data_IF_836207076350
#
_entry.id   IF_836207076350
#
_cell.length_a   1.000
_cell.length_b   1.000
_cell.length_c   1.000
_cell.angle_alpha   90.00
_cell.angle_beta   90.00
_cell.angle_gamma   90.00
#
_symmetry.space_group_name_H-M   'P 1'
#
loop_
_entity.id
_entity.type
_entity.pdbx_description
1 polymer ?
#
# COMPACT_ATOMS: atom_id res chain seq x y z
N UNK A 1 -57.45 -15.52 5.75
CA UNK A 1 -57.66 -14.17 5.22
C UNK A 1 -57.10 -13.32 4.90
N UNK A 2 -56.41 -13.17 4.03
CA UNK A 2 -55.69 -12.89 3.09
C UNK A 2 -55.68 -11.40 2.60
N UNK A 3 -54.88 -10.21 3.22
CA UNK A 3 -55.57 -9.04 1.86
C UNK A 3 -53.99 -9.14 1.52
N UNK A 4 -54.10 -9.14 -0.10
CA UNK A 4 -53.02 -8.55 -0.75
C UNK A 4 -53.54 -7.22 -1.39
N UNK A 5 -52.39 -6.13 -0.63
CA UNK A 5 -52.51 -4.81 -1.49
C UNK A 5 -51.66 -4.51 -2.34
N UNK A 6 -51.90 -4.40 -3.91
CA UNK A 6 -51.32 -4.22 -5.14
C UNK A 6 -51.34 -2.92 -5.04
N UNK A 7 -50.08 -1.87 -4.87
CA UNK A 7 -49.60 -0.85 -5.34
C UNK A 7 -49.32 -1.10 -6.56
N UNK A 8 -49.64 0.30 -7.27
CA UNK A 8 -49.75 0.51 -8.80
C UNK A 8 -49.09 1.74 -8.79
N UNK A 9 -47.99 1.48 -9.53
CA UNK A 9 -46.81 3.10 -9.61
C UNK A 9 -47.13 3.52 -11.02
N UNK A 10 -47.49 4.11 -11.13
CA UNK A 10 -47.32 5.49 -12.45
C UNK A 10 -46.55 5.70 -13.03
N UNK A 11 -45.54 5.51 -14.00
CA UNK A 11 -44.56 6.02 -14.58
C UNK A 11 -44.82 7.35 -15.20
N UNK A 12 -44.66 8.32 -14.77
CA UNK A 12 -44.58 9.76 -15.72
C UNK A 12 -43.12 9.68 -17.04
N UNK A 13 -43.25 9.77 -17.73
CA UNK A 13 -42.48 9.87 -18.85
C UNK A 13 -42.66 11.29 -19.07
N UNK A 14 -41.38 11.91 -19.42
CA UNK A 14 -40.75 13.13 -19.48
C UNK A 14 -40.01 13.02 -20.46
N UNK A 15 -40.85 13.39 -21.93
CA UNK A 15 -39.97 13.40 -23.18
C UNK A 15 -39.74 14.66 -23.24
N UNK A 16 -38.24 14.65 -23.27
CA UNK A 16 -37.16 15.84 -23.53
C UNK A 16 -36.94 16.43 -25.01
N UNK A 17 -37.12 17.21 -25.51
CA UNK A 17 -36.91 17.90 -27.01
C UNK A 17 -36.05 18.59 -26.85
N UNK A 18 -34.76 18.08 -28.04
CA UNK A 18 -33.71 19.08 -28.01
C UNK A 18 -33.75 20.06 -28.87
N UNK A 19 -33.15 21.12 -28.37
CA UNK A 19 -33.35 22.84 -28.71
C UNK A 19 -32.50 22.67 -29.86
N UNK A 20 -32.72 22.74 -31.09
CA UNK A 20 -31.80 23.12 -32.14
C UNK A 20 -31.48 24.78 -31.99
N UNK A 21 -30.01 25.10 -31.55
CA UNK A 21 -29.84 26.28 -31.59
C UNK A 21 -28.74 26.13 -32.91
N UNK A 22 -29.73 27.38 -33.92
CA UNK A 22 -28.72 27.65 -35.33
C UNK A 22 -27.81 28.83 -34.34
N UNK A 23 -26.38 28.57 -34.93
CA UNK A 23 -25.22 29.12 -35.26
C UNK A 23 -25.08 30.29 -35.97
N UNK A 24 -25.47 31.54 -35.53
CA UNK A 24 -25.13 32.40 -36.80
C UNK A 24 -23.42 32.83 -37.21
N UNK A 25 -23.15 32.37 -38.36
CA UNK A 25 -22.37 32.37 -38.72
C UNK A 25 -21.50 33.90 -38.36
N UNK A 26 -20.18 34.12 -37.72
CA UNK A 26 -19.41 35.51 -37.48
C UNK A 26 -18.92 35.83 -39.05
N UNK A 27 -19.33 37.31 -39.06
CA UNK A 27 -18.93 38.30 -40.45
C UNK A 27 -17.38 38.38 -40.20
N UNK A 28 -16.85 38.03 -42.01
CA UNK A 28 -15.74 37.99 -42.48
C UNK A 28 -15.44 39.84 -42.25
N UNK A 29 -14.46 39.83 -40.99
CA UNK A 29 -13.39 40.99 -40.73
C UNK A 29 -12.28 40.63 -40.58
N UNK A 30 -11.28 41.28 -41.91
CA UNK A 30 -10.31 40.89 -41.75
C UNK A 30 -9.39 42.27 -40.73
N UNK A 31 -8.71 41.52 -39.60
CA UNK A 31 -7.67 42.15 -38.95
C UNK A 31 -6.37 41.33 -38.52
N UNK A 32 -5.05 41.70 -39.22
CA UNK A 32 -3.94 41.15 -38.76
C UNK A 32 -4.09 40.88 -37.28
N UNK A 33 -3.38 39.97 -36.56
CA UNK A 33 -3.45 40.27 -35.10
C UNK A 33 -1.83 40.51 -35.12
N UNK A 34 -1.62 41.41 -34.28
CA UNK A 34 -0.32 42.38 -34.08
C UNK A 34 0.65 41.38 -33.70
N UNK A 35 2.36 41.50 -34.10
CA UNK A 35 2.96 40.75 -34.00
C UNK A 35 3.15 40.82 -32.32
N UNK A 36 3.70 39.77 -31.40
CA UNK A 36 4.41 40.12 -29.84
C UNK A 36 3.37 39.89 -28.73
N UNK A 37 3.01 38.76 -28.71
CA UNK A 37 2.86 37.77 -27.35
C UNK A 37 3.28 36.84 -27.31
N UNK A 38 4.88 36.86 -27.01
CA UNK A 38 5.25 35.36 -26.86
C UNK A 38 4.25 34.60 -25.47
N UNK A 39 4.55 33.62 -26.42
CA UNK A 39 3.95 32.17 -25.54
C UNK A 39 4.37 32.22 -24.42
N UNK A 40 3.69 32.42 -23.07
CA UNK A 40 4.25 32.27 -21.81
C UNK A 40 4.16 30.74 -22.02
N UNK A 41 5.92 30.07 -22.39
CA UNK A 41 6.13 28.55 -22.14
C UNK A 41 5.50 28.64 -20.46
N UNK A 42 4.25 27.91 -20.64
CA UNK A 42 3.71 27.10 -19.44
C UNK A 42 5.02 26.15 -19.25
N UNK A 43 5.46 26.80 -18.36
CA UNK A 43 6.54 25.96 -17.33
C UNK A 43 5.89 24.35 -16.93
N UNK A 44 6.01 23.62 -17.53
CA UNK A 44 5.62 22.46 -17.20
C UNK A 44 5.51 21.38 -16.35
N UNK A 45 4.44 21.45 -15.20
CA UNK A 45 4.23 20.87 -13.92
C UNK A 45 5.86 20.52 -13.83
N UNK A 46 6.35 20.12 -13.06
CA UNK A 46 7.50 18.92 -12.79
C UNK A 46 6.56 17.48 -12.81
N UNK A 47 7.17 16.70 -13.31
CA UNK A 47 6.98 15.22 -13.87
C UNK A 47 6.21 14.78 -12.73
N UNK A 48 4.83 14.30 -12.45
CA UNK A 48 4.63 13.77 -11.11
C UNK A 48 5.64 12.36 -11.30
N UNK A 49 5.97 12.55 -9.92
CA UNK A 49 6.97 11.45 -9.89
C UNK A 49 5.72 10.06 -9.56
N UNK A 50 6.45 9.06 -10.34
CA UNK A 50 5.82 7.42 -10.43
C UNK A 50 5.66 7.26 -8.89
N UNK A 51 4.59 6.58 -8.50
CA UNK A 51 5.03 5.72 -6.92
C UNK A 51 4.73 4.36 -7.14
N UNK A 52 6.07 4.04 -6.40
CA UNK A 52 6.48 3.09 -5.93
C UNK A 52 6.40 2.24 -4.90
N UNK A 53 6.29 0.67 -5.06
CA UNK A 53 6.42 -0.35 -3.80
C UNK A 53 7.09 0.35 -2.63
N UNK A 54 6.43 0.16 -1.96
CA UNK A 54 7.17 0.52 -0.23
C UNK A 54 8.29 -0.91 -0.22
N UNK A 55 9.33 -0.82 0.45
CA UNK A 55 10.17 -1.64 0.92
C UNK A 55 9.67 -2.82 1.73
N UNK A 56 8.94 -2.54 2.34
CA UNK A 56 8.45 -3.80 2.99
C UNK A 56 7.23 -3.73 4.29
N UNK A 57 6.28 -4.74 3.79
CA UNK A 57 4.73 -4.43 4.89
C UNK A 57 5.20 -5.30 6.00
N UNK A 58 4.87 -5.02 7.10
CA UNK A 58 5.18 -5.27 8.31
C UNK A 58 3.91 -5.59 8.95
N UNK A 59 2.56 -5.33 8.71
CA UNK A 59 1.41 -5.76 9.56
C UNK A 59 -0.08 -5.32 8.37
N UNK A 60 -1.39 -5.78 8.71
CA UNK A 60 -2.59 -5.87 8.03
C UNK A 60 -3.14 -5.91 9.40
N UNK A 61 -4.16 -4.81 9.28
CA UNK A 61 -5.46 -5.08 9.77
C UNK A 61 -6.39 -4.49 9.46
N UNK A 62 -7.85 -5.19 10.01
CA UNK A 62 -9.11 -4.40 9.36
C UNK A 62 -9.43 -4.11 10.63
N UNK A 63 -10.04 -2.66 10.45
CA UNK A 63 -10.63 -1.97 11.64
C UNK A 63 -12.34 -1.62 10.74
N UNK A 64 -12.87 -2.14 11.81
CA UNK A 64 -14.82 -1.95 11.37
C UNK A 64 -15.16 -1.06 12.41
N UNK A 65 -15.61 0.31 11.33
CA UNK A 65 -16.84 1.45 11.62
C UNK A 65 -17.61 0.69 11.46
N UNK A 66 -18.63 0.99 12.57
CA UNK A 66 -20.08 0.80 13.02
C UNK A 66 -20.99 2.02 12.29
N UNK A 67 -20.23 3.30 12.33
CA UNK A 67 -20.71 4.62 11.87
C UNK A 67 -21.20 4.41 10.58
N UNK A 68 -22.20 5.26 9.87
CA UNK A 68 -22.73 5.56 8.53
C UNK A 68 -22.78 3.98 7.58
N UNK A 69 -23.52 2.98 8.18
CA UNK A 69 -23.71 2.17 7.29
C UNK A 69 -22.71 0.78 7.52
N UNK A 70 -21.88 1.33 8.77
CA UNK A 70 -20.81 0.01 8.63
C UNK A 70 -18.99 0.46 7.79
N UNK A 71 -18.54 0.51 7.43
CA UNK A 71 -17.52 0.33 6.83
C UNK A 71 -16.00 -0.34 7.36
N UNK A 72 -15.37 -0.87 6.33
CA UNK A 72 -13.95 -1.98 6.95
C UNK A 72 -13.28 -1.19 6.27
N UNK A 73 -12.33 -0.91 7.20
CA UNK A 73 -10.96 -0.35 6.63
C UNK A 73 -9.80 -1.35 6.81
N UNK A 74 -9.02 -1.04 5.64
CA UNK A 74 -7.68 -1.75 5.80
C UNK A 74 -6.59 -0.77 6.10
N UNK A 75 -6.10 -1.46 7.26
CA UNK A 75 -5.02 -0.59 7.70
C UNK A 75 -3.38 -1.32 7.10
N UNK A 76 -2.75 -1.11 6.58
CA UNK A 76 -1.48 -1.50 6.65
C UNK A 76 -0.02 -1.07 6.84
N UNK A 77 0.86 -1.22 7.55
CA UNK A 77 1.79 -0.88 7.92
C UNK A 77 2.86 -1.32 7.34
N UNK A 78 3.86 -0.36 7.00
CA UNK A 78 5.35 -1.04 6.65
C UNK A 78 6.44 -0.11 6.53
N UNK A 79 7.67 -0.42 6.18
CA UNK A 79 8.67 0.31 5.87
C UNK A 79 9.49 0.72 4.99
N UNK A 80 9.88 2.23 4.46
CA UNK A 80 10.44 2.67 3.17
C UNK A 80 11.95 3.03 3.78
N UNK A 81 13.23 3.23 2.91
CA UNK A 81 14.24 3.09 2.99
C UNK A 81 15.37 4.34 3.36
N UNK A 82 14.55 5.40 3.35
CA UNK A 82 14.88 6.84 3.48
C UNK A 82 13.19 7.64 4.18
N UNK A 83 14.33 8.98 4.69
CA UNK A 83 13.23 9.87 4.89
C UNK A 83 12.74 10.54 3.31
N UNK A 84 11.58 11.40 3.30
CA UNK A 84 10.86 12.11 2.29
C UNK A 84 9.92 11.06 1.67
N UNK A 85 9.89 9.90 1.72
CA UNK A 85 8.54 9.66 1.07
C UNK A 85 7.17 9.90 1.08
N UNK A 86 5.97 10.00 0.21
CA UNK A 86 5.23 10.59 0.93
C UNK A 86 3.92 9.82 -0.06
N UNK A 87 2.72 10.17 0.35
CA UNK A 87 1.64 10.10 -0.70
C UNK A 87 1.33 8.62 -0.10
N UNK A 88 1.32 7.88 1.23
CA UNK A 88 1.41 6.22 1.32
C UNK A 88 -0.21 5.95 0.97
N UNK A 89 -0.33 5.09 -0.02
CA UNK A 89 -1.64 4.56 -0.49
C UNK A 89 -1.67 2.80 -0.61
N UNK A 90 -2.97 2.10 -0.63
CA UNK A 90 -3.03 0.96 -1.05
C UNK A 90 -3.79 1.33 -2.43
N UNK A 91 -2.95 0.38 -3.86
CA UNK A 91 -3.60 0.08 -4.75
C UNK A 91 -4.33 -1.36 -4.67
N UNK A 92 -5.40 -1.49 -5.47
CA UNK A 92 -6.34 -2.45 -5.80
C UNK A 92 -5.48 -3.09 -6.97
N UNK A 93 -4.79 -4.05 -7.30
CA UNK A 93 -4.54 -4.61 -8.77
C UNK A 93 -5.06 -5.77 -9.27
N UNK A 94 -6.28 -6.30 -8.31
CA UNK A 94 -6.92 -7.01 -8.67
C UNK A 94 -8.14 -6.15 -9.47
N UNK A 95 -8.29 -6.90 -10.98
CA UNK A 95 -9.35 -6.60 -11.78
C UNK A 95 -10.60 -7.31 -12.07
N UNK A 96 -11.59 -6.45 -11.62
CA UNK A 96 -12.68 -7.93 -11.51
C UNK A 96 -12.94 -8.53 -10.34
N UNK A 97 -13.44 -9.30 -10.51
CA UNK A 97 -13.57 -10.78 -9.15
C UNK A 97 -12.14 -11.73 -9.16
N UNK A 98 -11.63 -11.17 -7.90
CA UNK A 98 -10.80 -12.21 -7.14
C UNK A 98 -11.21 -13.57 -7.81
N UNK A 99 -10.60 -14.12 -8.10
CA UNK A 99 -10.51 -15.50 -8.48
C UNK A 99 -10.46 -16.60 -7.27
N UNK A 100 -9.49 -16.21 -6.65
CA UNK A 100 -9.01 -16.92 -5.03
C UNK A 100 -10.14 -16.04 -3.86
N UNK A 101 -10.74 -15.17 -4.07
CA UNK A 101 -11.67 -14.42 -3.18
C UNK A 101 -10.80 -13.45 -2.38
N UNK A 102 -9.27 -13.35 -2.71
CA UNK A 102 -8.38 -12.34 -2.31
C UNK A 102 -8.28 -11.00 -3.08
N UNK A 103 -8.40 -9.67 -2.00
CA UNK A 103 -8.28 -8.55 -2.66
C UNK A 103 -6.88 -8.44 -2.62
N UNK A 104 -6.31 -8.53 -3.85
CA UNK A 104 -4.99 -8.06 -3.54
C UNK A 104 -4.83 -6.89 -4.18
N UNK A 105 -3.84 -6.15 -2.94
CA UNK A 105 -3.28 -4.63 -2.65
C UNK A 105 -1.76 -4.49 -3.48
N UNK A 106 -1.34 -3.35 -3.65
CA UNK A 106 -0.07 -2.85 -3.69
C UNK A 106 0.49 -1.80 -2.69
N UNK A 107 0.85 -1.76 -2.04
CA UNK A 107 1.43 -0.56 -1.20
C UNK A 107 2.72 -0.12 -1.44
N UNK A 108 1.95 1.45 -1.63
CA UNK A 108 3.12 1.92 -2.57
C UNK A 108 3.15 3.95 -2.25
N UNK A 109 4.33 4.27 -2.67
CA UNK A 109 4.24 5.73 -2.17
C UNK A 109 5.01 6.57 -3.27
N UNK A 110 5.10 7.42 -2.93
CA UNK A 110 5.80 8.59 -3.74
C UNK A 110 7.21 9.04 -3.12
N UNK A 111 8.84 8.33 -4.28
CA UNK A 111 9.85 8.59 -3.45
C UNK A 111 10.28 9.71 -3.58
N UNK A 112 11.63 10.05 -2.77
CA UNK A 112 11.90 11.81 -2.65
C UNK A 112 12.10 11.79 -4.25
N UNK A 113 11.99 13.63 -4.57
CA UNK A 113 12.76 13.87 -5.55
C UNK A 113 14.27 13.85 -5.64
N UNK A 114 14.67 14.46 -4.52
CA UNK A 114 15.79 14.74 -4.76
C UNK A 114 16.37 12.78 -3.32
N UNK A 115 17.78 12.97 -4.48
CA UNK A 115 18.68 11.91 -3.89
C UNK A 115 18.47 11.63 -2.34
N UNK A 116 17.84 11.26 -1.47
CA UNK A 116 18.01 10.96 -0.09
C UNK A 116 18.95 9.98 0.13
N UNK A 117 20.08 10.59 0.93
CA UNK A 117 20.76 9.51 1.57
C UNK A 117 19.76 8.22 1.82
N UNK A 118 20.41 7.09 1.60
CA UNK A 118 19.94 5.51 2.29
C UNK A 118 19.86 6.02 3.92
N UNK A 119 18.86 5.93 4.44
CA UNK A 119 18.96 6.14 5.91
C UNK A 119 18.32 5.19 6.63
N UNK A 120 17.70 5.60 8.01
CA UNK A 120 16.96 4.40 8.77
C UNK A 120 15.97 4.08 8.09
N UNK A 121 15.44 3.09 8.16
CA UNK A 121 14.06 2.69 7.53
C UNK A 121 13.02 3.96 8.61
N UNK A 122 12.06 4.07 7.90
CA UNK A 122 11.20 4.94 7.95
C UNK A 122 9.70 4.04 8.53
N UNK A 123 8.87 4.08 9.73
CA UNK A 123 7.43 4.07 9.40
C UNK A 123 6.69 4.70 8.17
N UNK A 124 5.98 3.50 7.71
CA UNK A 124 4.73 3.66 6.25
C UNK A 124 3.23 3.44 6.54
N UNK A 125 2.05 4.03 6.82
CA UNK A 125 0.79 3.56 7.09
C UNK A 125 -0.05 4.09 5.71
N UNK A 126 -0.94 2.90 5.36
CA UNK A 126 -1.80 3.74 4.62
C UNK A 126 -3.38 3.03 4.75
N UNK A 127 -4.07 3.47 4.45
CA UNK A 127 -5.54 2.91 5.32
C UNK A 127 -6.21 2.85 3.71
N UNK A 128 -6.66 2.02 3.48
CA UNK A 128 -8.04 1.79 2.40
C UNK A 128 -9.63 1.19 2.66
N UNK A 129 -10.20 1.94 3.01
CA UNK A 129 -11.99 1.93 3.23
C UNK A 129 -12.41 1.49 2.33
N UNK A 130 -13.09 -0.17 2.61
CA UNK A 130 -13.57 -1.17 1.23
C UNK A 130 -15.50 -1.11 2.20
N UNK A 131 -16.62 -0.86 1.41
CA UNK A 131 -18.03 -0.98 1.40
C UNK A 131 -18.06 -2.41 2.27
N UNK A 132 -18.69 -2.35 3.04
CA UNK A 132 -19.70 -3.83 3.57
C UNK A 132 -20.71 -4.30 2.32
N UNK A 133 -20.70 -5.59 2.67
CA UNK A 133 -20.72 -6.25 1.01
C UNK A 133 -19.96 -6.60 -0.19
N UNK A 134 -18.85 -5.80 0.03
CA UNK A 134 -17.62 -6.47 -0.92
C UNK A 134 -17.31 -7.88 -1.33
N UNK A 135 -17.19 -8.21 -2.49
CA UNK A 135 -16.88 -9.82 -2.58
C UNK A 135 -15.79 -10.83 -2.03
N UNK A 136 -14.88 -9.65 -1.23
CA UNK A 136 -13.44 -10.78 -0.90
C UNK A 136 -13.40 -10.63 0.28
N UNK A 137 -13.16 -11.83 0.27
CA UNK A 137 -13.31 -13.01 1.63
C UNK A 137 -11.90 -13.11 2.50
N UNK A 138 -10.96 -12.49 1.95
CA UNK A 138 -9.69 -11.73 2.82
C UNK A 138 -9.07 -10.56 1.65
N UNK A 139 -7.55 -10.21 2.14
CA UNK A 139 -6.73 -9.45 1.54
C UNK A 139 -5.06 -9.35 1.18
N UNK A 140 -4.60 -9.26 0.17
CA UNK A 140 -2.95 -9.45 0.01
C UNK A 140 -3.04 -8.24 -0.13
N UNK A 141 -1.90 -7.49 0.56
CA UNK A 141 -0.95 -6.82 0.05
C UNK A 141 0.39 -6.90 0.29
N UNK A 142 0.90 -6.33 -1.23
CA UNK A 142 2.40 -6.61 -1.57
C UNK A 142 2.85 -5.33 -1.28
N UNK A 143 4.70 -5.37 -1.43
CA UNK A 143 5.43 -4.75 -1.39
C UNK A 143 6.49 -5.20 -2.36
N UNK A 144 7.67 -3.78 -2.44
CA UNK A 144 9.06 -4.57 -3.21
C UNK A 144 9.63 -5.81 -2.74
N UNK A 145 9.06 -5.94 -1.50
CA UNK A 145 10.15 -7.24 -0.97
C UNK A 145 9.33 -8.33 -0.37
N UNK A 146 7.95 -7.87 0.14
CA UNK A 146 6.99 -9.22 0.54
C UNK A 146 5.58 -9.13 0.20
N UNK A 147 4.99 -10.22 0.86
CA UNK A 147 3.57 -9.86 0.71
C UNK A 147 2.87 -10.62 2.04
N UNK A 148 1.94 -10.24 2.52
CA UNK A 148 1.47 -10.54 3.81
C UNK A 148 -0.03 -10.47 3.06
N UNK A 149 -0.81 -11.52 3.81
CA UNK A 149 -2.05 -12.36 3.54
C UNK A 149 -2.89 -12.24 4.85
N UNK A 150 -4.20 -11.38 4.75
CA UNK A 150 -5.38 -11.59 6.15
C UNK A 150 -6.33 -12.69 5.02
N UNK A 151 -6.42 -13.98 5.84
CA UNK A 151 -7.40 -14.61 5.13
C UNK A 151 -9.00 -14.26 5.03
N UNK A 152 -9.44 -13.43 6.17
CA UNK A 152 -11.05 -13.20 6.11
C UNK A 152 -10.74 -11.82 6.51
N UNK A 153 -11.79 -11.29 5.75
CA UNK A 153 -12.33 -10.18 5.44
C UNK A 153 -13.88 -9.83 6.29
N UNK A 154 -14.56 -9.20 6.17
CA UNK A 154 -13.86 -8.05 7.59
C UNK A 154 -14.03 -9.02 8.88
N UNK A 155 -13.36 -8.25 9.96
CA UNK A 155 -13.13 -8.34 10.96
C UNK A 155 -12.98 -10.18 12.07
N UNK A 156 -12.84 -11.06 10.96
CA UNK A 156 -12.32 -12.45 11.22
C UNK A 156 -11.00 -12.44 10.63
N UNK A 157 -10.31 -11.87 11.26
CA UNK A 157 -9.13 -12.64 11.76
C UNK A 157 -9.11 -14.37 12.46
N UNK A 158 -9.33 -15.10 11.55
CA UNK A 158 -8.74 -16.05 11.61
C UNK A 158 -7.62 -15.52 11.77
N UNK A 159 -6.79 -15.01 12.51
CA UNK A 159 -5.38 -15.16 12.63
C UNK A 159 -4.87 -16.68 12.54
N UNK A 160 -4.78 -17.15 11.27
CA UNK A 160 -3.46 -18.20 11.53
C UNK A 160 -2.90 -18.43 12.66
N UNK A 161 -2.35 -19.32 13.43
CA UNK A 161 -1.73 -18.65 15.13
C UNK A 161 -0.69 -18.22 14.51
N UNK A 162 -0.32 -16.93 15.00
CA UNK A 162 0.93 -16.00 14.71
C UNK A 162 1.67 -16.38 14.59
N UNK A 163 2.66 -16.62 13.20
CA UNK A 163 3.77 -17.79 13.12
C UNK A 163 4.97 -16.98 13.98
N UNK A 164 5.21 -17.70 15.02
CA UNK A 164 6.35 -16.85 16.11
C UNK A 164 6.92 -15.74 15.66
N UNK A 165 6.64 -14.96 15.78
CA UNK A 165 6.90 -13.44 15.31
C UNK A 165 8.51 -13.71 15.95
N UNK A 166 9.47 -12.49 15.33
CA UNK A 166 10.64 -12.46 15.95
C UNK A 166 10.72 -11.39 16.88
N UNK A 167 9.47 -11.23 17.67
CA UNK A 167 8.98 -9.75 18.02
C UNK A 167 9.85 -9.52 18.99
N UNK A 168 10.34 -10.08 19.51
CA UNK A 168 11.26 -10.10 21.15
C UNK A 168 12.79 -9.97 20.73
N UNK A 169 13.08 -10.06 19.11
CA UNK A 169 14.24 -9.68 18.87
C UNK A 169 14.32 -8.37 18.23
N UNK A 170 13.58 -7.71 18.26
CA UNK A 170 13.44 -5.99 18.01
C UNK A 170 14.70 -5.55 18.82
N UNK A 171 15.59 -4.61 18.63
CA UNK A 171 16.11 -3.75 19.48
C UNK A 171 17.68 -4.49 19.27
N UNK A 172 17.88 -6.23 19.09
CA UNK A 172 18.63 -6.53 19.34
C UNK A 172 19.84 -6.92 18.13
N UNK A 173 20.96 -7.02 18.39
CA UNK A 173 22.38 -7.32 16.88
C UNK A 173 22.02 -8.29 16.88
N UNK A 174 21.56 -8.45 15.40
CA UNK A 174 21.23 -10.35 14.38
C UNK A 174 23.33 -10.28 14.04
N UNK A 175 23.35 -11.72 14.33
CA UNK A 175 24.55 -12.01 13.60
C UNK A 175 24.72 -13.40 12.93
N UNK A 176 24.84 -12.88 11.78
CA UNK A 176 24.50 -13.82 10.55
C UNK A 176 25.74 -15.04 10.84
N UNK A 177 24.99 -16.57 10.59
CA UNK A 177 25.33 -17.63 10.36
C UNK A 177 27.50 -17.82 10.12
N UNK A 178 28.23 -17.96 11.21
CA UNK A 178 29.40 -17.89 10.95
C UNK A 178 30.04 -16.44 10.90
N UNK A 179 29.50 -15.55 11.76
CA UNK A 179 29.60 -14.10 11.91
C UNK A 179 30.17 -13.78 13.96
N UNK A 180 30.70 -13.29 14.20
CA UNK A 180 31.20 -12.87 15.15
C UNK A 180 30.23 -12.00 15.77
N UNK A 181 29.67 -11.69 16.72
CA UNK A 181 28.75 -10.31 17.64
C UNK A 181 29.68 -9.36 18.00
N UNK A 182 29.34 -8.27 17.63
CA UNK A 182 29.75 -6.90 18.17
C UNK A 182 30.26 -6.90 19.60
N UNK A 183 31.49 -6.58 19.29
CA UNK A 183 32.31 -6.09 20.78
C UNK A 183 32.09 -5.75 21.98
N UNK A 184 31.52 -6.47 23.02
CA UNK A 184 30.83 -5.71 24.20
C UNK A 184 29.38 -6.06 24.05
N UNK A 185 28.87 -6.53 23.39
CA UNK A 185 27.41 -6.78 23.14
C UNK A 185 27.17 -8.08 24.34
N UNK A 186 26.03 -7.44 25.42
CA UNK A 186 25.76 -8.49 26.24
C UNK A 186 24.93 -9.67 25.48
N UNK A 187 25.13 -11.43 25.63
CA UNK A 187 24.47 -12.62 25.10
C UNK A 187 23.07 -12.06 24.77
N UNK A 188 22.37 -11.77 25.98
CA UNK A 188 20.45 -11.54 25.97
C UNK A 188 20.40 -9.82 24.60
N UNK A 189 21.43 -9.59 24.65
CA UNK A 189 21.04 -8.67 23.39
C UNK A 189 21.35 -8.82 21.86
N UNK A 190 21.66 -10.11 21.76
CA UNK A 190 22.21 -10.81 20.39
C UNK A 190 21.12 -11.61 19.92
N UNK A 191 20.87 -11.90 18.76
CA UNK A 191 20.24 -12.84 17.75
C UNK A 191 20.90 -13.51 16.92
N UNK A 192 21.30 -14.85 16.87
CA UNK A 192 22.04 -15.38 16.03
C UNK A 192 21.02 -16.28 15.31
N UNK A 193 21.60 -15.67 13.33
CA UNK A 193 20.71 -17.04 12.29
C UNK A 193 20.45 -18.70 12.49
N UNK A 194 21.66 -18.88 13.53
CA UNK A 194 21.99 -20.36 14.04
C UNK A 194 21.11 -20.74 14.76
N UNK A 195 20.53 -19.66 15.82
CA UNK A 195 19.30 -20.20 16.58
C UNK A 195 17.88 -19.78 15.86
N UNK A 196 17.83 -19.36 15.07
CA UNK A 196 16.22 -19.17 14.00
C UNK A 196 16.00 -20.62 13.30
N UNK A 197 14.94 -20.96 14.05
CA UNK A 197 14.08 -22.40 13.38
C UNK A 197 13.58 -21.87 11.82
N UNK A 198 13.94 -20.83 10.93
CA UNK A 198 13.24 -20.34 9.70
C UNK A 198 14.53 -20.29 8.96
N UNK A 199 13.90 -19.98 8.10
CA UNK A 199 14.99 -19.19 6.40
C UNK A 199 14.77 -18.00 6.92
N UNK A 200 15.96 -16.88 6.72
CA UNK A 200 15.93 -15.68 6.61
C UNK A 200 16.54 -15.10 5.47
N UNK A 201 15.69 -14.01 5.86
CA UNK A 201 16.50 -13.19 4.35
C UNK A 201 16.53 -11.54 5.15
N UNK A 202 17.36 -10.81 4.87
CA UNK A 202 18.03 -9.83 5.64
C UNK A 202 17.68 -8.50 4.66
N UNK A 203 17.28 -7.26 5.45
CA UNK A 203 17.53 -6.25 4.25
C UNK A 203 17.84 -5.24 5.11
N UNK A 204 19.04 -3.82 4.91
CA UNK A 204 19.55 -3.20 5.35
C UNK A 204 18.96 -1.73 4.51
N UNK A 205 19.51 -0.03 5.23
CA UNK A 205 19.27 0.47 4.05
C UNK A 205 19.72 0.79 2.48
N UNK A 206 20.97 -0.15 2.79
CA UNK A 206 21.89 0.28 1.75
C UNK A 206 21.63 -0.78 0.83
N UNK A 207 21.11 -1.59 1.40
CA UNK A 207 21.15 -3.24 0.32
C UNK A 207 20.57 -2.69 -1.25
N UNK A 208 19.62 -1.50 -1.49
CA UNK A 208 18.44 -0.97 -2.39
C UNK A 208 17.59 -1.86 -2.26
N UNK A 209 16.86 -1.76 -3.70
CA UNK A 209 15.73 -2.17 -3.59
C UNK A 209 15.69 -3.86 -3.87
N UNK A 210 15.67 -4.69 -2.58
CA UNK A 210 15.72 -6.24 -3.14
C UNK A 210 14.80 -6.77 -3.99
N UNK A 211 15.16 -7.83 -4.09
CA UNK A 211 14.72 -9.41 -5.50
C UNK A 211 13.14 -9.68 -4.68
N UNK A 212 12.45 -9.39 -5.78
CA UNK A 212 10.84 -10.22 -5.45
C UNK A 212 10.96 -11.04 -5.25
N UNK A 213 11.78 -11.90 -5.06
CA UNK A 213 11.27 -13.59 -4.74
C UNK A 213 10.83 -13.50 -2.92
N UNK A 214 9.58 -14.04 -3.69
CA UNK A 214 8.51 -14.38 -2.44
C UNK A 214 8.96 -15.73 -1.88
N UNK A 215 8.82 -16.12 -0.47
CA UNK A 215 9.05 -17.02 -0.07
C UNK A 215 7.95 -17.34 1.21
N UNK A 216 6.77 -17.69 1.51
CA UNK A 216 5.78 -17.62 2.60
C UNK A 216 6.69 -18.29 4.04
N UNK A 217 7.59 -18.54 3.62
CA UNK A 217 8.41 -19.68 5.05
C UNK A 217 9.31 -18.78 5.48
N UNK A 218 10.04 -17.87 4.89
CA UNK A 218 10.97 -17.12 5.05
C UNK A 218 10.71 -15.65 6.14
N UNK A 219 11.31 -15.31 6.99
CA UNK A 219 11.18 -14.34 8.09
C UNK A 219 12.33 -13.47 7.52
N UNK A 220 12.02 -12.27 7.19
CA UNK A 220 12.49 -11.15 6.05
C UNK A 220 12.82 -10.26 7.90
N UNK A 221 14.19 -9.91 7.99
CA UNK A 221 14.70 -9.12 9.06
C UNK A 221 15.05 -7.86 8.57
N UNK A 222 14.83 -6.81 9.01
CA UNK A 222 14.79 -5.24 9.00
C UNK A 222 15.73 -4.84 9.56
N UNK A 223 17.42 -4.39 9.40
CA UNK A 223 18.43 -4.20 10.22
C UNK A 223 18.51 -2.60 9.41
N UNK A 224 18.86 -1.83 11.80
CA UNK A 224 19.52 -0.69 10.98
C UNK A 224 21.11 -0.92 10.46
N UNK A 225 21.83 0.50 9.77
CA UNK A 225 23.22 0.77 9.85
C UNK A 225 23.90 0.30 10.70
N UNK A 226 23.64 -0.12 12.15
CA UNK A 226 24.40 -0.51 12.95
C UNK A 226 24.06 -2.57 13.34
N UNK A 227 22.95 -2.51 12.22
CA UNK A 227 23.07 -3.58 12.71
C UNK A 227 22.33 -4.73 13.46
N UNK A 228 21.27 -3.88 14.38
CA UNK A 228 20.21 -3.80 15.03
C UNK A 228 19.03 -4.19 14.48
N UNK A 229 17.68 -5.21 14.56
CA UNK A 229 16.83 -5.28 13.77
C UNK A 229 15.67 -4.45 14.31
N UNK A 230 15.51 -3.34 13.38
CA UNK A 230 14.36 -2.82 13.51
C UNK A 230 13.16 -3.62 13.54
N UNK A 231 13.05 -4.27 12.19
CA UNK A 231 11.35 -4.86 12.49
C UNK A 231 11.48 -6.23 11.77
N UNK A 232 10.82 -7.54 11.80
CA UNK A 232 10.74 -8.40 11.35
C UNK A 232 9.09 -8.96 11.13
N UNK A 233 9.23 -9.17 9.69
CA UNK A 233 7.99 -9.52 8.75
C UNK A 233 8.22 -11.13 8.22
N UNK A 234 7.27 -12.01 8.24
CA UNK A 234 6.91 -12.75 7.52
C UNK A 234 7.11 -12.77 5.85
N UNK A 235 7.47 -13.17 4.98
CA UNK A 235 7.36 -13.06 3.17
C UNK A 235 5.71 -13.20 2.56
#
# INVERSE_FOLDING_TARGET
MNKSLIFAIACLSAAWTPGAHAQTPPPAGAGAPPPGYGSSSEAGAPPAMAPWPITIVTSIEVLRSERAGGLDVIRARGLVSSSGWGSPHLIPITRGEAVDGILDLIFQGVVPTAPAPLGPFMPFEALLPVDKGHPYKGVRVRSGTNAIVLKTLPGYAEIAAPKEDCSKCRGKFFVAKGAQPPAGAAADSVVREADLPWHVRVIKPTDGIPSYAFDPNRLTLVLSEDGRIVDAAWD
#
